data_IF_821820540262
#
_entry.id   IF_821820540262
#
_cell.length_a   1.000
_cell.length_b   1.000
_cell.length_c   1.000
_cell.angle_alpha   90.00
_cell.angle_beta   90.00
_cell.angle_gamma   90.00
#
_symmetry.space_group_name_H-M   'P 1'
#
loop_
_entity.id
_entity.type
_entity.pdbx_description
1 polymer ?
#
# COMPACT_ATOMS: atom_id res chain seq x y z
N UNK A 1 -31.27 38.49 -5.98
CA UNK A 1 -31.60 37.47 -5.02
C UNK A 1 -31.22 36.57 -5.60
N UNK A 2 -30.13 36.00 -5.08
CA UNK A 2 -28.97 34.70 -5.13
C UNK A 2 -29.95 33.82 -5.76
N UNK A 3 -30.00 33.06 -6.75
CA UNK A 3 -30.17 31.86 -7.61
C UNK A 3 -29.76 30.99 -6.38
N UNK A 4 -30.24 30.73 -5.26
CA UNK A 4 -29.67 29.41 -4.48
C UNK A 4 -29.95 28.09 -4.95
N UNK A 5 -30.76 27.85 -5.52
CA UNK A 5 -31.11 26.30 -5.35
C UNK A 5 -30.25 26.04 -7.38
N UNK A 6 -30.29 26.96 -7.90
CA UNK A 6 -29.73 26.69 -8.96
C UNK A 6 -28.32 26.56 -8.95
N UNK A 7 -27.86 26.87 -7.68
CA UNK A 7 -26.21 27.13 -7.75
C UNK A 7 -26.00 25.42 -6.81
N UNK A 8 -26.75 25.02 -6.23
CA UNK A 8 -26.88 23.84 -5.35
C UNK A 8 -26.68 22.80 -6.59
N UNK A 9 -27.63 23.04 -7.57
CA UNK A 9 -27.94 22.12 -8.70
C UNK A 9 -26.70 21.76 -9.78
N UNK A 10 -26.37 23.17 -9.91
CA UNK A 10 -25.23 23.17 -10.70
C UNK A 10 -23.87 22.38 -9.58
N UNK A 11 -23.59 22.73 -8.16
CA UNK A 11 -22.45 22.13 -7.55
C UNK A 11 -22.62 20.78 -7.35
N UNK A 12 -23.75 20.13 -7.47
CA UNK A 12 -24.22 18.28 -7.04
C UNK A 12 -23.83 17.78 -8.63
N UNK A 13 -23.96 18.94 -10.04
CA UNK A 13 -23.37 18.07 -11.25
C UNK A 13 -22.20 17.88 -11.59
N UNK A 14 -21.55 19.67 -11.14
CA UNK A 14 -19.98 19.34 -11.29
C UNK A 14 -19.04 18.27 -10.09
N UNK A 15 -20.21 18.31 -8.99
CA UNK A 15 -19.12 17.22 -8.24
C UNK A 15 -19.53 15.66 -8.46
N UNK A 16 -20.95 15.38 -9.21
CA UNK A 16 -21.13 13.90 -9.64
C UNK A 16 -19.80 14.23 -11.09
N UNK A 17 -20.27 14.65 -11.91
CA UNK A 17 -18.86 14.51 -13.51
C UNK A 17 -17.34 14.46 -12.99
N UNK A 18 -16.98 15.03 -11.83
CA UNK A 18 -15.86 14.76 -11.04
C UNK A 18 -15.50 13.44 -10.50
N UNK A 19 -16.86 13.05 -10.46
CA UNK A 19 -16.50 11.61 -9.78
C UNK A 19 -16.52 10.53 -10.69
N UNK A 20 -17.18 10.58 -12.01
CA UNK A 20 -17.61 9.81 -13.47
C UNK A 20 -15.88 10.08 -13.82
N UNK A 21 -15.76 11.30 -14.26
CA UNK A 21 -14.13 11.66 -14.48
C UNK A 21 -13.02 10.59 -13.97
N UNK A 22 -13.06 10.95 -12.61
CA UNK A 22 -12.19 10.18 -11.78
C UNK A 22 -12.10 8.33 -12.37
N UNK A 23 -13.01 7.81 -12.24
CA UNK A 23 -13.34 6.53 -12.60
C UNK A 23 -13.41 6.32 -13.41
N UNK A 24 -13.20 6.78 -14.48
CA UNK A 24 -12.53 6.33 -16.48
C UNK A 24 -11.49 7.21 -15.84
N UNK A 25 -10.21 7.96 -15.38
CA UNK A 25 -9.13 7.74 -15.46
C UNK A 25 -8.24 6.55 -14.46
N UNK A 26 -9.16 5.69 -13.73
CA UNK A 26 -8.76 4.59 -13.44
C UNK A 26 -9.45 3.50 -13.90
N UNK A 27 -10.18 3.43 -14.64
CA UNK A 27 -10.71 2.23 -15.72
C UNK A 27 -9.60 2.43 -16.53
N UNK A 28 -8.63 3.20 -17.09
CA UNK A 28 -7.89 3.73 -18.33
C UNK A 28 -6.54 3.14 -17.71
N UNK A 29 -6.19 3.86 -16.39
CA UNK A 29 -4.83 2.85 -15.37
C UNK A 29 -5.29 1.04 -15.89
N UNK A 30 -6.37 0.87 -15.22
CA UNK A 30 -6.65 -0.93 -14.67
C UNK A 30 -6.29 -0.96 -16.35
N UNK A 31 -7.03 -0.44 -17.59
CA UNK A 31 -6.45 -1.34 -19.07
C UNK A 31 -5.03 -1.07 -19.40
N UNK A 32 -4.09 -0.03 -19.40
CA UNK A 32 -3.08 0.01 -19.54
C UNK A 32 -2.14 -1.08 -18.79
N UNK A 33 -2.55 -1.40 -17.45
CA UNK A 33 -2.15 -2.26 -16.76
C UNK A 33 -1.87 -3.62 -17.16
N UNK A 34 -3.20 -4.18 -17.51
CA UNK A 34 -3.35 -5.36 -18.51
C UNK A 34 -2.40 -5.16 -19.84
N UNK A 35 -2.31 -4.11 -20.59
CA UNK A 35 -1.41 -3.79 -21.99
C UNK A 35 0.31 -4.13 -21.21
N UNK A 36 0.39 -3.61 -19.89
CA UNK A 36 2.11 -3.62 -19.63
C UNK A 36 2.03 -5.17 -19.18
N UNK A 37 1.17 -5.68 -18.56
CA UNK A 37 1.08 -7.35 -18.34
C UNK A 37 1.55 -8.32 -19.67
N UNK A 38 0.72 -7.83 -20.61
CA UNK A 38 0.41 -8.67 -22.11
C UNK A 38 1.66 -8.24 -23.09
N UNK A 39 2.46 -6.95 -22.90
CA UNK A 39 3.75 -6.65 -24.16
C UNK A 39 5.13 -6.03 -22.99
N UNK A 40 4.60 -6.01 -21.88
CA UNK A 40 6.29 -6.11 -21.02
C UNK A 40 6.54 -7.17 -20.15
N UNK A 41 5.37 -7.52 -19.53
CA UNK A 41 5.51 -8.76 -18.88
C UNK A 41 6.32 -8.13 -17.83
N UNK A 42 6.21 -9.59 -16.92
CA UNK A 42 7.36 -9.99 -15.55
C UNK A 42 8.59 -10.44 -15.71
N UNK A 43 9.91 -9.96 -15.07
CA UNK A 43 10.95 -10.67 -15.29
C UNK A 43 10.89 -11.80 -14.23
N UNK A 44 11.45 -13.16 -14.82
CA UNK A 44 11.26 -14.34 -13.30
C UNK A 44 11.82 -15.29 -13.76
N UNK A 45 12.92 -16.21 -13.34
CA UNK A 45 13.13 -17.13 -13.27
C UNK A 45 12.78 -18.79 -12.71
N UNK A 46 11.39 -18.22 -11.42
CA UNK A 46 10.93 -19.17 -11.11
C UNK A 46 10.55 -19.73 -11.90
N UNK A 47 10.38 -21.19 -11.82
CA UNK A 47 10.22 -21.99 -12.53
C UNK A 47 8.63 -22.72 -12.24
N UNK A 48 8.33 -22.65 -10.76
CA UNK A 48 7.08 -22.67 -10.15
C UNK A 48 6.02 -21.98 -11.04
N UNK A 49 6.48 -20.90 -10.89
CA UNK A 49 5.61 -19.52 -11.47
C UNK A 49 5.13 -20.56 -12.81
N UNK A 50 6.23 -20.44 -13.60
CA UNK A 50 6.15 -20.16 -15.20
C UNK A 50 5.43 -21.04 -15.61
N UNK A 51 5.71 -22.68 -14.94
CA UNK A 51 4.75 -23.42 -15.12
C UNK A 51 3.51 -23.47 -14.70
N UNK A 52 3.26 -23.02 -13.35
CA UNK A 52 1.68 -22.68 -13.15
C UNK A 52 0.98 -21.98 -13.69
N UNK A 53 1.41 -20.55 -14.42
CA UNK A 53 0.89 -19.59 -15.26
C UNK A 53 0.57 -20.24 -16.95
N UNK A 54 2.32 -21.09 -17.39
CA UNK A 54 1.59 -21.20 -18.65
C UNK A 54 0.57 -22.18 -18.52
N UNK A 55 0.35 -23.21 -17.69
CA UNK A 55 -0.77 -24.51 -17.47
C UNK A 55 -2.05 -23.94 -17.92
N UNK A 56 -2.16 -22.31 -17.58
CA UNK A 56 -3.26 -21.68 -17.51
C UNK A 56 -3.63 -21.62 -19.28
N UNK A 57 -2.68 -21.48 -19.89
CA UNK A 57 -3.29 -21.06 -21.70
C UNK A 57 -2.81 -19.40 -21.88
N UNK A 58 -3.30 -19.02 -20.82
CA UNK A 58 -3.12 -17.49 -20.68
C UNK A 58 -1.98 -16.47 -20.36
N UNK A 59 -0.78 -17.40 -20.41
CA UNK A 59 0.27 -17.02 -20.22
C UNK A 59 1.73 -17.40 -20.89
N UNK A 60 3.23 -16.87 -21.32
CA UNK A 60 3.24 -17.06 -21.86
C UNK A 60 4.94 -16.92 -21.68
N UNK A 61 5.82 -17.40 -21.30
CA UNK A 61 7.35 -17.34 -20.82
C UNK A 61 8.30 -17.36 -22.08
N UNK A 62 8.65 -16.03 -22.39
CA UNK A 62 10.40 -15.59 -23.13
C UNK A 62 11.68 -16.18 -22.40
N UNK A 63 11.98 -16.91 -22.96
CA UNK A 63 13.20 -17.44 -22.02
C UNK A 63 14.77 -16.47 -22.47
N UNK A 64 14.72 -16.03 -23.57
CA UNK A 64 15.47 -15.23 -24.17
C UNK A 64 15.86 -13.89 -23.86
N UNK A 65 14.37 -13.45 -23.08
CA UNK A 65 14.57 -11.94 -22.17
C UNK A 65 13.83 -12.05 -20.61
N UNK A 66 13.82 -13.37 -20.55
CA UNK A 66 13.88 -14.39 -18.98
C UNK A 66 12.46 -13.62 -18.35
N UNK A 67 11.24 -12.70 -19.43
CA UNK A 67 10.23 -12.64 -18.98
C UNK A 67 8.74 -13.44 -19.31
N UNK A 68 8.00 -13.21 -18.58
CA UNK A 68 6.75 -14.01 -18.37
C UNK A 68 5.31 -12.83 -18.73
N UNK A 69 5.10 -13.53 -19.86
CA UNK A 69 3.47 -12.27 -20.18
C UNK A 69 2.09 -12.86 -19.89
N UNK A 70 1.11 -11.93 -19.40
CA UNK A 70 -0.06 -12.42 -18.91
C UNK A 70 -0.81 -12.09 -20.10
N UNK A 71 -1.87 -12.87 -20.27
CA UNK A 71 -3.20 -12.04 -21.22
C UNK A 71 -3.62 -11.44 -20.56
N UNK A 72 -4.65 -10.51 -20.98
CA UNK A 72 -5.68 -9.71 -19.91
C UNK A 72 -7.09 -10.87 -19.23
N UNK A 73 -7.13 -11.51 -20.31
CA UNK A 73 -8.19 -12.75 -19.67
C UNK A 73 -7.54 -13.37 -18.73
N UNK A 74 -6.52 -13.45 -18.14
CA UNK A 74 -6.21 -13.99 -16.75
C UNK A 74 -5.89 -13.00 -15.65
N UNK A 75 -6.18 -11.76 -16.26
CA UNK A 75 -6.01 -10.73 -14.85
C UNK A 75 -7.31 -10.89 -14.77
N UNK A 76 -8.37 -10.42 -15.58
CA UNK A 76 -10.14 -10.66 -15.79
C UNK A 76 -10.88 -11.76 -14.78
N UNK A 77 -10.08 -13.05 -15.22
CA UNK A 77 -10.32 -14.03 -14.27
C UNK A 77 -9.86 -14.15 -13.03
N UNK A 78 -8.83 -13.41 -12.58
CA UNK A 78 -8.25 -13.87 -11.37
C UNK A 78 -8.97 -12.97 -10.78
N UNK A 79 -9.65 -11.50 -11.44
CA UNK A 79 -10.41 -10.68 -10.74
C UNK A 79 -11.56 -11.22 -10.30
N UNK A 80 -12.27 -12.13 -11.01
CA UNK A 80 -13.53 -12.43 -11.03
C UNK A 80 -13.80 -13.45 -10.32
N UNK A 81 -12.59 -14.59 -9.71
CA UNK A 81 -12.29 -15.38 -8.80
C UNK A 81 -12.34 -14.97 -7.60
N UNK A 82 -11.11 -13.70 -7.36
CA UNK A 82 -10.88 -13.31 -5.66
C UNK A 82 -12.06 -12.96 -4.78
N UNK A 83 -12.07 -13.37 -4.28
CA UNK A 83 -12.65 -13.04 -2.96
C UNK A 83 -12.97 -11.28 -2.63
N UNK A 84 -13.67 -11.03 -2.50
CA UNK A 84 -14.14 -9.46 -2.52
C UNK A 84 -14.48 -8.58 -0.85
N UNK A 85 -14.76 -9.42 -0.21
CA UNK A 85 -15.01 -8.84 0.90
C UNK A 85 -14.68 -9.96 2.05
N UNK A 86 -13.55 -9.74 3.33
CA UNK A 86 -13.25 -10.34 4.16
C UNK A 86 -14.02 -9.97 5.75
N UNK A 87 -14.19 -11.07 6.49
CA UNK A 87 -14.43 -11.08 7.45
C UNK A 87 -14.30 -9.80 8.78
N UNK A 88 -15.02 -8.70 9.07
CA UNK A 88 -14.45 -7.39 9.82
C UNK A 88 -13.96 -6.12 9.07
N UNK A 89 -14.14 -6.08 7.41
CA UNK A 89 -14.24 -5.39 6.89
C UNK A 89 -15.55 -3.94 6.92
N UNK A 90 -15.32 -4.03 8.30
CA UNK A 90 -16.50 -3.22 9.13
C UNK A 90 -16.34 -1.82 9.48
N UNK A 91 -16.39 -0.84 8.43
CA UNK A 91 -16.72 0.58 8.49
C UNK A 91 -15.57 0.93 7.84
N UNK A 92 -15.63 2.90 7.72
CA UNK A 92 -14.12 3.28 7.51
C UNK A 92 -13.08 3.79 8.35
N UNK A 93 -12.08 3.92 8.24
CA UNK A 93 -10.77 4.32 8.47
C UNK A 93 -10.62 3.12 9.66
N UNK A 94 -9.95 2.13 9.00
CA UNK A 94 -9.05 1.30 9.85
C UNK A 94 -7.44 1.61 9.70
N UNK A 95 -7.36 2.13 10.56
CA UNK A 95 -5.96 2.78 10.43
C UNK A 95 -5.19 2.30 11.16
N UNK A 96 -3.94 1.88 10.92
CA UNK A 96 -2.99 0.70 11.92
C UNK A 96 -1.45 1.40 12.18
N UNK A 97 -0.65 0.20 12.47
CA UNK A 97 0.89 0.66 12.80
C UNK A 97 1.52 0.00 12.12
N UNK A 98 2.87 -0.02 12.45
CA UNK A 98 3.96 -0.89 11.85
C UNK A 98 4.59 -0.93 10.84
N UNK A 99 4.94 -1.86 9.94
CA UNK A 99 6.25 -1.45 8.72
C UNK A 99 7.34 -2.69 9.21
N UNK A 100 7.60 -2.80 10.58
CA UNK A 100 8.88 -3.29 11.04
C UNK A 100 9.94 -2.08 11.03
N UNK A 101 9.86 -0.97 11.11
CA UNK A 101 10.82 -0.23 11.87
C UNK A 101 12.17 -0.92 12.50
N UNK A 102 13.51 -1.12 11.53
CA UNK A 102 14.23 -1.55 12.28
C UNK A 102 15.07 -0.87 13.76
N UNK A 103 14.61 0.29 14.25
CA UNK A 103 14.96 0.91 15.45
C UNK A 103 14.08 1.21 16.13
N UNK A 104 14.13 1.36 17.62
CA UNK A 104 13.38 2.16 18.48
C UNK A 104 14.02 3.20 19.38
N UNK A 105 13.12 4.46 19.03
CA UNK A 105 13.67 5.30 19.25
C UNK A 105 12.88 5.92 21.05
N UNK A 106 13.30 5.83 21.53
CA UNK A 106 12.97 5.78 23.53
C UNK A 106 12.89 7.53 23.92
N UNK A 107 11.93 7.64 24.73
CA UNK A 107 12.60 9.51 25.02
C UNK A 107 13.64 9.35 25.97
N UNK A 108 14.66 10.25 25.94
CA UNK A 108 15.53 10.86 26.23
C UNK A 108 16.79 10.00 25.52
N UNK A 109 16.59 8.90 24.73
CA UNK A 109 17.67 8.74 23.39
C UNK A 109 18.48 10.15 22.83
N UNK A 110 19.60 9.58 22.50
CA UNK A 110 20.26 10.53 21.66
C UNK A 110 20.12 9.63 20.06
N UNK A 111 20.10 8.43 20.03
CA UNK A 111 19.93 7.66 18.65
C UNK A 111 18.83 6.66 18.91
N UNK A 112 18.21 6.17 17.71
CA UNK A 112 17.40 4.66 17.63
C UNK A 112 18.50 3.58 18.14
N UNK A 113 17.78 2.82 18.82
CA UNK A 113 18.59 1.40 19.15
C UNK A 113 17.72 0.18 18.83
N UNK A 114 18.32 -0.81 18.27
CA UNK A 114 17.50 -2.33 18.03
C UNK A 114 16.53 -2.58 19.66
N UNK A 115 15.40 -2.84 19.24
CA UNK A 115 14.04 -3.23 20.59
C UNK A 115 14.55 -4.48 20.77
N UNK A 116 14.16 -4.93 21.79
CA UNK A 116 14.78 -6.15 22.80
C UNK A 116 12.85 -6.58 22.47
N UNK A 117 12.31 -7.91 22.92
CA UNK A 117 11.12 -8.68 23.52
C UNK A 117 10.40 -8.16 24.44
N UNK A 118 10.78 -7.76 25.61
CA UNK A 118 10.08 -7.37 26.40
C UNK A 118 9.63 -5.54 26.29
N UNK A 119 10.27 -4.55 25.05
CA UNK A 119 10.08 -3.74 24.43
C UNK A 119 8.71 -3.86 23.73
N UNK A 120 9.28 -4.93 22.75
CA UNK A 120 7.85 -5.42 22.00
C UNK A 120 6.61 -5.41 22.65
N UNK A 121 6.62 -6.56 23.80
CA UNK A 121 5.43 -6.74 24.83
C UNK A 121 4.94 -5.40 25.24
N UNK A 122 5.70 -4.39 25.73
CA UNK A 122 5.18 -3.61 25.95
C UNK A 122 4.71 -2.72 25.21
N UNK A 123 4.84 -2.45 23.70
CA UNK A 123 4.62 -1.37 22.65
C UNK A 123 3.39 -2.03 22.53
N UNK A 124 2.87 -3.67 22.38
CA UNK A 124 1.43 -4.08 22.23
C UNK A 124 0.55 -4.20 23.32
N UNK A 125 1.00 -3.70 24.83
CA UNK A 125 0.23 -3.72 26.10
C UNK A 125 -0.32 -2.09 25.36
N UNK A 126 0.68 -1.52 25.13
CA UNK A 126 0.50 -0.01 24.94
C UNK A 126 -1.14 0.48 24.08
N UNK A 127 -0.60 -0.74 22.72
CA UNK A 127 -1.35 -0.98 20.99
C UNK A 127 -2.66 -0.90 21.68
N UNK A 128 -2.62 -2.13 22.76
CA UNK A 128 -4.16 -2.59 22.91
C UNK A 128 -4.75 -1.57 23.86
N UNK A 129 -4.33 -0.46 24.47
CA UNK A 129 -4.61 0.54 25.62
C UNK A 129 -5.74 1.78 24.43
N UNK A 130 -5.09 1.43 22.90
CA UNK A 130 -5.22 2.97 21.53
C UNK A 130 -6.01 1.97 20.69
N UNK A 131 -7.30 0.88 21.34
CA UNK A 131 -8.10 0.13 20.30
C UNK A 131 -9.36 0.85 19.18
N UNK A 132 -9.53 2.15 20.32
CA UNK A 132 -10.27 3.31 19.85
C UNK A 132 -9.85 3.68 18.39
N UNK A 133 -8.62 3.90 18.08
CA UNK A 133 -7.83 4.78 16.64
C UNK A 133 -7.20 3.77 16.29
N UNK A 134 -6.61 2.75 16.54
CA UNK A 134 -5.40 1.87 16.23
C UNK A 134 -6.21 0.63 15.51
N UNK A 135 -6.48 0.28 14.76
CA UNK A 135 -7.37 -1.07 14.33
C UNK A 135 -6.87 -2.05 13.00
N UNK A 136 -5.73 -1.76 13.15
CA UNK A 136 -4.07 -2.47 11.92
C UNK A 136 -3.28 -2.80 12.96
N UNK A 137 -2.45 -3.88 13.09
CA UNK A 137 -1.25 -4.19 13.35
C UNK A 137 -0.46 -4.98 12.68
N UNK A 138 0.46 -4.27 12.38
CA UNK A 138 1.91 -5.06 11.71
C UNK A 138 2.64 -4.58 12.68
N UNK A 139 3.70 -5.84 12.88
CA UNK A 139 5.00 -5.94 14.10
C UNK A 139 5.53 -4.08 14.56
N UNK A 140 5.13 -3.27 15.54
CA UNK A 140 5.57 -2.06 15.17
C UNK A 140 7.34 -1.72 15.61
N UNK A 141 8.11 -2.54 15.94
CA UNK A 141 9.68 -2.36 15.85
C UNK A 141 10.04 -3.85 15.09
N UNK A 142 11.36 -3.66 15.25
CA UNK A 142 12.22 -5.22 14.23
C UNK A 142 12.52 -5.69 16.14
N UNK A 143 12.47 -6.41 16.50
CA UNK A 143 13.79 -7.28 17.45
C UNK A 143 15.05 -7.45 17.22
N UNK A 144 16.03 -7.38 17.83
CA UNK A 144 17.34 -7.43 17.45
C UNK A 144 17.30 -9.06 17.51
N UNK A 145 17.84 -10.00 16.37
CA UNK A 145 18.06 -11.32 15.69
C UNK A 145 16.50 -11.59 16.71
N UNK A 146 15.52 -10.81 16.67
CA UNK A 146 14.83 -11.88 16.99
C UNK A 146 13.98 -13.23 16.22
N UNK A 147 13.54 -14.12 16.51
CA UNK A 147 12.51 -14.93 16.24
C UNK A 147 11.25 -14.47 15.75
N UNK A 148 10.77 -14.29 14.18
CA UNK A 148 9.01 -14.15 14.08
C UNK A 148 7.97 -14.57 14.40
N UNK A 149 8.27 -16.20 14.73
CA UNK A 149 7.17 -16.82 15.52
C UNK A 149 7.15 -16.48 17.09
N UNK A 150 8.21 -16.04 18.10
CA UNK A 150 8.13 -15.51 18.94
C UNK A 150 7.49 -14.17 18.47
N UNK A 151 7.67 -13.09 18.01
CA UNK A 151 7.25 -11.65 17.87
C UNK A 151 5.88 -11.81 17.64
N UNK A 152 5.28 -12.85 16.43
CA UNK A 152 3.42 -13.31 16.11
C UNK A 152 3.15 -13.83 17.03
N UNK A 153 3.65 -14.45 18.07
CA UNK A 153 2.86 -14.80 19.23
C UNK A 153 2.76 -13.61 20.30
N UNK A 154 3.41 -12.81 20.29
CA UNK A 154 3.65 -11.53 21.05
C UNK A 154 2.32 -10.77 20.58
N UNK A 155 2.24 -10.33 19.19
CA UNK A 155 1.37 -9.84 18.78
C UNK A 155 0.29 -10.37 18.42
N UNK A 156 -0.52 -11.63 18.91
CA UNK A 156 -1.22 -12.31 19.05
C UNK A 156 -2.16 -12.19 20.20
N UNK A 157 -1.64 -11.70 21.29
CA UNK A 157 -2.74 -11.00 22.31
C UNK A 157 -3.34 -9.98 22.03
N UNK A 158 -3.22 -9.53 20.66
CA UNK A 158 -4.73 -8.34 20.23
C UNK A 158 -5.38 -9.04 18.85
N UNK A 159 -4.98 -10.74 18.68
CA UNK A 159 -5.89 -11.34 17.08
C UNK A 159 -6.81 -10.95 17.14
N UNK A 160 -8.17 -11.19 18.47
CA UNK A 160 -9.70 -10.68 18.31
C UNK A 160 -9.77 -9.83 18.58
N UNK A 161 -9.17 -8.83 18.43
CA UNK A 161 -9.99 -7.49 18.83
C UNK A 161 -8.70 -6.31 17.73
N UNK A 162 -8.04 -6.32 16.51
CA UNK A 162 -7.98 -5.96 15.41
C UNK A 162 -7.25 -6.95 14.29
N UNK A 163 -7.13 -6.30 13.49
CA UNK A 163 -6.74 -7.37 12.48
C UNK A 163 -4.87 -7.12 12.37
N UNK A 164 -4.44 -8.97 12.05
CA UNK A 164 -3.12 -7.99 11.79
C UNK A 164 -2.41 -9.16 10.80
N UNK A 165 -1.10 -8.00 10.25
CA UNK A 165 -0.40 -8.46 9.17
C UNK A 165 1.22 -9.80 10.07
N UNK A 166 1.42 -10.46 9.62
CA UNK A 166 2.89 -10.83 9.75
C UNK A 166 3.61 -10.30 9.60
N UNK A 167 5.02 -10.72 10.18
CA UNK A 167 6.11 -9.83 10.21
C UNK A 167 6.66 -11.07 8.87
N UNK A 168 7.38 -10.29 8.21
CA UNK A 168 8.04 -10.62 6.61
C UNK A 168 9.12 -11.65 7.00
N UNK A 169 9.58 -11.96 7.53
CA UNK A 169 10.78 -12.98 7.93
C UNK A 169 10.30 -14.21 8.52
N UNK A 170 9.32 -14.70 8.36
CA UNK A 170 9.09 -16.26 8.50
C UNK A 170 9.05 -16.93 6.67
N UNK A 171 9.67 -17.78 7.18
CA UNK A 171 9.65 -18.88 5.94
C UNK A 171 8.57 -19.33 5.47
N UNK A 172 8.21 -19.43 4.07
CA UNK A 172 7.20 -20.47 3.80
C UNK A 172 6.67 -21.28 4.40
N UNK A 173 6.88 -22.26 5.38
CA UNK A 173 6.95 -23.72 5.87
C UNK A 173 5.89 -22.72 7.40
N UNK A 174 6.90 -22.36 7.82
CA UNK A 174 6.35 -21.51 9.08
C UNK A 174 5.32 -20.60 9.06
N UNK A 175 5.52 -19.92 8.00
CA UNK A 175 4.34 -19.20 7.87
C UNK A 175 3.19 -19.84 7.93
N UNK A 176 2.69 -20.81 6.84
CA UNK A 176 1.80 -21.67 6.19
C UNK A 176 1.46 -22.24 7.79
N UNK A 177 1.83 -22.77 8.33
CA UNK A 177 1.16 -23.35 9.85
C UNK A 177 0.80 -22.28 10.78
N UNK A 178 1.81 -21.15 11.00
CA UNK A 178 1.02 -20.15 11.26
C UNK A 178 -0.16 -19.53 11.61
N UNK A 179 -0.32 -19.60 9.77
CA UNK A 179 -1.62 -18.87 9.57
C UNK A 179 -2.78 -19.67 9.74
N UNK A 180 -2.55 -20.75 9.52
CA UNK A 180 -3.34 -22.34 9.11
C UNK A 180 -4.85 -22.18 10.24
N UNK A 181 -6.06 -21.52 9.94
CA UNK A 181 -7.42 -21.06 10.59
C UNK A 181 -7.24 -19.72 11.35
N UNK A 182 -6.45 -18.98 10.81
CA UNK A 182 -6.28 -17.92 11.90
C UNK A 182 -6.69 -16.40 10.65
N UNK A 183 -8.59 -16.17 10.94
CA UNK A 183 -8.89 -15.36 9.63
C UNK A 183 -8.93 -14.05 9.93
N UNK A 184 -7.98 -13.63 11.13
CA UNK A 184 -7.96 -12.28 11.28
C UNK A 184 -6.38 -11.96 11.08
N UNK A 185 -5.32 -13.32 10.53
CA UNK A 185 -3.95 -12.71 10.00
C UNK A 185 -3.87 -12.92 8.79
N UNK A 186 -2.98 -11.71 8.18
CA UNK A 186 -3.17 -12.09 6.69
C UNK A 186 -1.31 -12.26 6.39
N UNK A 187 -0.80 -12.74 5.64
CA UNK A 187 0.03 -12.93 5.36
C UNK A 187 1.17 -12.28 4.35
N UNK A 188 1.63 -11.23 4.36
CA UNK A 188 2.03 -10.30 3.60
C UNK A 188 3.23 -10.80 3.11
N UNK A 189 3.01 -10.80 1.80
CA UNK A 189 3.81 -11.11 0.71
C UNK A 189 4.21 -9.98 -0.49
N UNK A 190 5.78 -9.82 -0.76
CA UNK A 190 6.41 -9.12 -1.36
C UNK A 190 7.19 -10.01 -2.30
N UNK A 191 6.33 -10.23 -3.25
CA UNK A 191 6.53 -11.18 -4.08
C UNK A 191 7.14 -10.59 -5.33
N UNK A 192 7.28 -9.47 -5.59
CA UNK A 192 7.51 -8.67 -7.17
C UNK A 192 8.49 -7.64 -5.71
N UNK A 193 9.77 -7.37 -6.87
CA UNK A 193 10.57 -5.95 -6.52
C UNK A 193 10.29 -5.16 -7.86
N UNK A 194 10.15 -3.97 -7.48
CA UNK A 194 10.08 -3.00 -8.50
C UNK A 194 11.15 -2.45 -9.14
N UNK A 195 11.22 -2.29 -10.33
CA UNK A 195 10.14 -2.31 -11.42
C UNK A 195 10.21 -3.81 -12.03
N UNK A 196 9.05 -4.52 -12.06
CA UNK A 196 8.43 -5.34 -12.88
C UNK A 196 9.33 -7.21 -12.80
N UNK A 197 9.97 -7.44 -11.53
CA UNK A 197 10.84 -8.60 -11.49
C UNK A 197 10.54 -9.15 -10.02
N UNK A 198 10.39 -10.53 -10.43
CA UNK A 198 10.09 -11.84 -9.33
C UNK A 198 10.83 -11.70 -8.52
N UNK A 199 10.88 -12.01 -6.90
CA UNK A 199 11.42 -12.70 -5.97
C UNK A 199 11.52 -14.06 -6.03
N UNK A 200 12.05 -14.57 -6.08
CA UNK A 200 12.18 -16.08 -6.02
C UNK A 200 11.95 -16.29 -5.24
N UNK A 201 12.00 -16.82 -3.89
CA UNK A 201 11.65 -16.88 -2.53
C UNK A 201 10.78 -16.86 -2.01
N UNK A 202 9.90 -15.27 -2.22
CA UNK A 202 8.59 -14.86 -2.14
C UNK A 202 7.94 -15.38 -2.75
N UNK A 203 7.85 -15.37 -4.08
CA UNK A 203 6.95 -16.15 -5.19
C UNK A 203 6.89 -17.27 -4.96
N UNK A 204 7.74 -18.50 -3.89
CA UNK A 204 7.73 -19.91 -3.40
C UNK A 204 6.63 -19.51 -2.27
N UNK A 205 6.87 -18.69 -1.57
CA UNK A 205 6.23 -18.06 -0.20
C UNK A 205 4.38 -18.28 -0.52
N UNK A 206 4.42 -17.57 -1.57
CA UNK A 206 3.16 -16.96 -2.35
C UNK A 206 2.37 -18.09 -2.73
N UNK A 207 3.05 -18.95 -3.54
CA UNK A 207 2.38 -20.31 -4.39
C UNK A 207 2.00 -21.76 -2.76
N UNK A 208 3.05 -21.25 -2.30
CA UNK A 208 2.60 -22.25 -0.60
C UNK A 208 1.67 -21.80 0.04
N UNK A 209 2.01 -20.62 0.21
CA UNK A 209 0.44 -19.71 1.26
C UNK A 209 -0.60 -19.61 0.97
N UNK A 210 -0.72 -19.41 -0.51
CA UNK A 210 -2.13 -19.86 -1.51
C UNK A 210 -2.22 -20.92 -1.55
N UNK A 211 -1.13 -22.13 -1.32
CA UNK A 211 -2.00 -23.97 -1.47
C UNK A 211 -2.82 -24.11 0.21
N UNK A 212 -2.12 -23.70 0.69
CA UNK A 212 -2.72 -23.28 2.04
C UNK A 212 -3.91 -22.95 2.80
N UNK A 213 -4.44 -22.15 1.63
CA UNK A 213 -5.53 -20.96 1.80
C UNK A 213 -5.47 -19.94 2.57
N UNK A 214 -4.40 -19.77 3.12
CA UNK A 214 -4.07 -18.22 3.84
C UNK A 214 -4.43 -17.03 3.27
N UNK A 215 -5.23 -16.44 4.12
CA UNK A 215 -5.89 -14.96 4.08
C UNK A 215 -4.31 -14.21 3.54
N UNK A 216 -3.77 -14.11 2.20
CA UNK A 216 -2.91 -13.20 1.74
C UNK A 216 -2.83 -11.73 1.37
N UNK A 217 -1.97 -10.51 2.04
CA UNK A 217 -2.02 -9.45 1.27
C UNK A 217 -0.69 -9.30 0.23
N UNK A 218 -1.05 -9.02 -0.65
CA UNK A 218 -0.49 -8.65 -2.35
C UNK A 218 0.59 -7.35 -2.04
N UNK A 219 1.53 -7.84 -1.55
CA UNK A 219 2.60 -6.19 -1.43
C UNK A 219 3.45 -5.85 -2.68
N UNK A 220 3.44 -4.38 -2.66
CA UNK A 220 4.63 -4.30 -3.47
C UNK A 220 4.88 -2.39 -3.12
N UNK A 221 6.28 -1.60 -3.14
CA UNK A 221 5.98 0.05 -2.88
C UNK A 221 7.34 0.05 -3.70
N UNK A 222 6.80 0.43 -5.01
CA UNK A 222 7.57 1.40 -5.57
C UNK A 222 7.91 2.51 -5.45
N UNK A 223 9.38 2.82 -5.87
CA UNK A 223 9.81 4.35 -5.42
C UNK A 223 9.70 5.22 -6.26
N UNK A 224 8.61 6.39 -6.49
CA UNK A 224 8.82 7.01 -7.55
C UNK A 224 9.64 7.91 -8.26
N UNK A 225 10.30 7.81 -9.19
CA UNK A 225 11.52 8.53 -9.73
C UNK A 225 12.70 7.69 -9.60
N UNK A 226 12.32 6.70 -9.37
CA UNK A 226 13.66 5.64 -8.44
C UNK A 226 13.28 3.76 -9.22
N UNK A 227 11.93 3.60 -8.52
CA UNK A 227 11.94 1.83 -9.05
C UNK A 227 10.27 1.69 -9.54
N UNK A 228 9.73 3.21 -10.02
CA UNK A 228 8.94 3.59 -10.78
C UNK A 228 8.79 4.94 -11.42
N UNK A 229 8.10 4.92 -12.62
CA UNK A 229 8.26 6.45 -12.84
C UNK A 229 8.08 7.81 -12.60
N UNK A 230 8.42 8.93 -13.14
CA UNK A 230 8.31 9.96 -12.20
C UNK A 230 6.88 10.98 -12.96
N UNK A 231 6.20 10.43 -13.37
CA UNK A 231 4.48 10.56 -12.64
C UNK A 231 3.46 10.19 -12.07
N UNK A 232 2.47 10.20 -11.46
CA UNK A 232 1.73 9.91 -10.98
C UNK A 232 1.15 8.44 -11.51
N UNK A 233 0.44 8.94 -12.22
CA UNK A 233 -0.33 7.94 -13.12
C UNK A 233 0.77 6.78 -13.28
N UNK A 234 1.81 6.74 -14.12
CA UNK A 234 2.73 5.88 -14.62
C UNK A 234 3.33 5.12 -13.26
N UNK A 235 3.23 5.85 -12.23
CA UNK A 235 3.10 5.18 -10.79
C UNK A 235 2.67 3.81 -10.36
N UNK A 236 1.50 4.53 -10.69
CA UNK A 236 0.73 3.86 -9.66
C UNK A 236 -0.38 2.50 -10.80
N UNK A 237 0.34 2.82 -12.11
CA UNK A 237 -0.16 1.43 -13.14
C UNK A 237 1.04 0.48 -12.72
N UNK A 238 2.22 1.10 -12.65
CA UNK A 238 3.25 -0.88 -12.01
C UNK A 238 3.01 -0.57 -10.83
N UNK A 239 2.77 -0.18 -9.83
CA UNK A 239 2.01 -0.59 -8.57
C UNK A 239 0.93 -1.46 -8.62
N UNK A 240 0.06 -1.50 -9.65
CA UNK A 240 -0.96 -1.77 -10.14
C UNK A 240 -0.88 -3.43 -10.75
N UNK A 241 0.24 -2.92 -11.68
CA UNK A 241 0.52 -4.18 -12.95
C UNK A 241 1.83 -5.21 -11.53
N UNK A 242 1.85 -4.58 -11.05
CA UNK A 242 2.62 -5.69 -9.62
C UNK A 242 1.87 -6.54 -8.86
N UNK A 243 0.75 -6.29 -8.44
CA UNK A 243 0.00 -6.80 -7.74
C UNK A 243 -0.78 -7.33 -8.49
N UNK A 244 -1.81 -7.07 -9.68
CA UNK A 244 -2.22 -8.06 -10.41
C UNK A 244 -1.70 -9.29 -10.83
N UNK A 245 0.13 -9.20 -10.94
CA UNK A 245 0.48 -10.10 -11.29
C UNK A 245 0.87 -11.30 -10.31
N UNK A 246 0.78 -10.94 -9.04
CA UNK A 246 0.53 -11.51 -7.95
C UNK A 246 -0.88 -12.26 -7.47
N UNK A 247 -1.69 -11.32 -7.83
CA UNK A 247 -3.18 -12.08 -7.87
C UNK A 247 -3.40 -13.15 -8.72
N UNK A 248 -2.93 -12.69 -10.11
CA UNK A 248 -2.93 -14.03 -11.14
C UNK A 248 -2.49 -15.83 -10.82
N UNK A 249 -1.25 -15.19 -9.91
CA UNK A 249 -0.37 -16.08 -9.34
C UNK A 249 -1.40 -17.01 -8.36
N UNK A 250 -1.88 -16.37 -7.38
CA UNK A 250 -2.37 -16.71 -6.09
C UNK A 250 -3.63 -17.47 -6.39
N UNK A 251 -4.16 -16.79 -7.09
CA UNK A 251 -6.11 -17.20 -8.01
C UNK A 251 -5.76 -18.30 -9.15
N UNK A 252 -4.54 -18.85 -9.21
CA UNK A 252 -4.30 -19.85 -10.07
C UNK A 252 -3.88 -21.01 -9.50
N UNK A 253 -3.25 -20.90 -8.11
CA UNK A 253 -3.22 -21.92 -6.90
C UNK A 253 -4.22 -22.25 -6.16
N UNK A 254 -5.41 -21.43 -5.92
CA UNK A 254 -6.41 -21.44 -5.20
C UNK A 254 -7.59 -20.15 -5.77
N UNK A 255 -8.03 -20.57 -6.82
CA UNK A 255 -9.16 -19.55 -7.05
C UNK A 255 -10.43 -19.34 -5.78
N UNK A 256 -10.43 -18.38 -5.90
CA UNK A 256 -11.61 -17.78 -4.66
C UNK A 256 -11.13 -17.22 -3.68
N UNK A 257 -9.75 -17.26 -3.36
CA UNK A 257 -9.15 -17.00 -2.05
C UNK A 257 -9.34 -15.79 -1.58
N UNK A 258 -8.74 -15.28 -0.69
CA UNK A 258 -8.69 -13.95 -0.06
C UNK A 258 -7.60 -13.36 -0.49
N UNK A 259 -7.26 -12.22 -1.50
CA UNK A 259 -6.03 -11.33 -1.42
C UNK A 259 -6.15 -9.95 -1.50
N UNK A 260 -5.71 -9.30 -0.40
CA UNK A 260 -5.78 -7.49 -0.03
C UNK A 260 -4.78 -6.87 -1.28
N UNK A 261 -4.93 -6.04 -1.52
CA UNK A 261 -4.31 -5.18 -2.38
C UNK A 261 -3.87 -4.35 -1.86
N UNK A 262 -2.61 -5.07 -1.64
CA UNK A 262 -1.44 -4.29 -0.61
C UNK A 262 0.13 -3.21 -1.37
N UNK A 263 -0.07 -2.49 -2.57
CA UNK A 263 0.31 -1.56 -3.83
C UNK A 263 0.28 -0.50 -3.03
N UNK A 264 1.50 -0.27 -2.42
CA UNK A 264 1.94 1.22 -1.69
C UNK A 264 2.91 1.96 -2.15
N UNK A 265 2.49 2.66 -3.66
CA UNK A 265 3.58 3.91 -4.14
C UNK A 265 4.06 4.52 -3.24
N UNK A 266 5.16 4.71 -3.07
CA UNK A 266 6.08 6.00 -2.28
C UNK A 266 6.89 7.05 -3.15
N UNK A 267 6.87 8.37 -2.51
CA UNK A 267 7.90 9.58 -3.10
C UNK A 267 9.10 9.27 -2.39
N UNK A 268 9.87 10.25 -3.47
CA UNK A 268 11.34 9.94 -3.12
C UNK A 268 11.77 10.72 -3.05
N UNK A 269 12.98 11.40 -2.06
CA UNK A 269 14.20 12.66 -2.08
C UNK A 269 14.36 12.79 -3.08
N UNK A 270 15.18 13.60 -3.49
CA UNK A 270 15.90 14.13 -4.59
C UNK A 270 17.16 12.73 -4.86
N UNK A 271 17.82 12.62 -3.63
CA UNK A 271 18.93 11.38 -3.38
C UNK A 271 18.44 10.27 -3.75
N UNK A 272 17.09 10.20 -3.89
CA UNK A 272 16.17 8.35 -4.45
C UNK A 272 15.90 8.01 -2.90
N UNK A 273 15.92 8.80 -1.49
CA UNK A 273 15.51 7.70 -0.27
C UNK A 273 14.16 8.03 -0.54
N UNK A 274 13.55 7.03 0.25
CA UNK A 274 12.35 7.30 0.44
C UNK A 274 11.75 8.54 1.24
N UNK A 275 10.29 9.19 0.92
CA UNK A 275 9.79 10.29 1.44
C UNK A 275 8.40 10.61 2.11
N UNK A 276 8.14 10.53 3.18
CA UNK A 276 6.72 10.32 3.57
C UNK A 276 5.95 11.63 4.06
N UNK A 277 6.93 12.43 4.15
CA UNK A 277 7.02 13.95 4.28
C UNK A 277 6.39 14.83 3.05
N UNK A 278 6.60 13.98 2.22
CA UNK A 278 6.41 14.31 0.77
C UNK A 278 4.58 14.48 0.59
N UNK A 279 3.77 15.90 -0.03
CA UNK A 279 2.50 16.33 0.06
C UNK A 279 1.62 15.24 -1.07
N UNK A 280 2.79 14.66 -1.90
CA UNK A 280 1.85 13.30 -2.96
C UNK A 280 1.77 12.36 -2.73
N UNK A 281 2.42 12.09 -1.13
CA UNK A 281 2.39 10.66 -0.76
C UNK A 281 1.54 9.54 -0.34
N UNK A 282 0.72 10.73 0.62
CA UNK A 282 -0.54 10.32 1.27
C UNK A 282 -1.68 10.60 -0.16
N UNK A 283 -1.73 10.94 -1.26
CA UNK A 283 -2.96 11.20 -2.49
C UNK A 283 -2.24 10.01 -3.47
N UNK A 284 -0.93 9.52 -3.30
CA UNK A 284 -0.71 8.67 -4.23
C UNK A 284 -1.74 6.89 -3.81
N UNK A 285 -1.42 7.01 -2.19
CA UNK A 285 -2.45 5.97 -1.60
C UNK A 285 -3.67 5.98 -1.83
N UNK A 286 -4.14 7.13 -1.82
CA UNK A 286 -5.50 7.47 -1.90
C UNK A 286 -6.22 7.29 -3.00
N UNK A 287 -5.23 7.33 -4.72
CA UNK A 287 -5.58 7.02 -5.47
C UNK A 287 -5.56 5.65 -6.08
N UNK A 288 -4.90 4.60 -5.21
CA UNK A 288 -4.29 3.71 -5.70
C UNK A 288 -5.95 2.53 -4.66
N UNK A 289 -6.11 3.48 -3.72
CA UNK A 289 -7.14 2.78 -3.04
C UNK A 289 -8.48 3.39 -3.68
N UNK A 290 -8.69 4.04 -4.44
CA UNK A 290 -9.58 4.37 -5.47
C UNK A 290 -9.68 3.49 -6.51
N UNK A 291 -8.50 3.42 -6.76
CA UNK A 291 -8.78 2.22 -8.39
C UNK A 291 -9.17 1.04 -7.75
N UNK A 292 -8.83 0.47 -6.64
CA UNK A 292 -9.40 -0.82 -5.97
C UNK A 292 -11.04 -0.53 -5.52
N UNK A 293 -11.25 0.66 -5.46
CA UNK A 293 -12.21 0.73 -5.14
C UNK A 293 -13.58 0.60 -6.26
N UNK A 294 -13.17 1.61 -7.68
CA UNK A 294 -13.80 1.67 -8.21
C UNK A 294 -13.80 0.51 -9.21
N UNK A 295 -12.50 -0.39 -9.51
CA UNK A 295 -12.43 -1.13 -10.48
C UNK A 295 -11.89 -2.51 -10.12
N UNK A 296 -11.30 -2.44 -9.36
CA UNK A 296 -11.05 -4.29 -9.05
C UNK A 296 -11.71 -5.14 -7.55
N UNK A 297 -12.77 -3.83 -7.12
CA UNK A 297 -12.99 -4.68 -5.84
C UNK A 297 -12.43 -4.99 -4.77
N UNK A 298 -11.07 -5.20 -4.68
CA UNK A 298 -10.44 -5.66 -3.65
C UNK A 298 -10.41 -5.31 -2.54
N UNK A 299 -10.28 -6.13 -1.52
CA UNK A 299 -9.88 -5.15 0.18
C UNK A 299 -8.58 -4.30 -0.37
N UNK A 300 -8.38 -3.47 0.21
CA UNK A 300 -7.11 -2.64 0.14
C UNK A 300 -6.04 -2.34 1.15
N UNK A 301 -5.21 -2.05 1.70
CA UNK A 301 -4.37 -1.50 3.20
C UNK A 301 -3.10 -1.16 2.13
N UNK A 302 -3.33 0.62 2.47
CA UNK A 302 -2.55 1.36 1.58
C UNK A 302 -1.57 1.69 2.88
N UNK A 303 -0.66 2.60 2.56
CA UNK A 303 0.87 3.32 3.68
C UNK A 303 -0.05 5.22 3.60
N UNK A 304 0.52 5.25 4.59
CA UNK A 304 0.12 7.17 4.86
C UNK A 304 0.25 7.01 6.56
N UNK A 305 0.46 8.31 6.34
CA UNK A 305 0.13 9.27 8.00
C UNK A 305 1.53 9.18 9.01
N UNK A 306 2.87 8.91 8.07
CA UNK A 306 4.15 8.87 8.52
C UNK A 306 5.06 9.67 8.21
N UNK A 307 6.25 10.20 8.46
CA UNK A 307 6.44 11.36 8.39
C UNK A 307 8.40 11.05 7.90
N UNK A 308 8.86 12.02 7.14
CA UNK A 308 10.19 11.89 7.23
C UNK A 308 11.07 12.99 8.27
N UNK A 309 10.80 12.97 9.59
CA UNK A 309 11.17 13.74 10.77
C UNK A 309 12.01 12.96 11.36
N UNK A 310 13.39 13.20 12.13
CA UNK A 310 13.58 11.79 12.72
C UNK A 310 13.97 12.25 14.02
N UNK A 311 12.69 13.16 14.89
CA UNK A 311 12.37 12.98 16.30
C UNK A 311 11.37 13.10 16.46
N UNK A 312 10.25 12.80 17.61
CA UNK A 312 8.89 13.17 17.96
C UNK A 312 8.72 14.84 18.13
N UNK A 313 9.07 15.20 16.84
CA UNK A 313 8.39 17.14 17.69
C UNK A 313 7.26 17.44 16.67
N UNK A 314 7.05 18.32 16.51
CA UNK A 314 6.10 19.06 16.25
C UNK A 314 5.78 18.91 14.46
N UNK A 315 7.05 19.32 13.91
CA UNK A 315 7.10 18.33 12.91
C UNK A 315 6.57 17.18 12.22
N UNK A 316 6.85 16.34 13.41
CA UNK A 316 6.36 14.90 12.67
C UNK A 316 5.22 14.56 13.23
N UNK A 317 4.68 15.29 14.23
CA UNK A 317 3.14 15.31 14.61
C UNK A 317 2.03 16.02 13.55
N UNK A 318 2.82 16.56 13.05
CA UNK A 318 2.26 17.83 11.80
C UNK A 318 1.99 17.04 10.73
N UNK A 319 2.89 16.55 10.19
CA UNK A 319 2.86 15.24 8.98
C UNK A 319 2.06 13.84 9.06
N UNK A 320 2.28 13.62 10.07
CA UNK A 320 0.96 12.38 10.84
C UNK A 320 0.05 12.84 11.00
N UNK A 321 -0.44 13.87 10.65
CA UNK A 321 -2.02 14.37 11.18
C UNK A 321 -2.26 14.68 9.79
N UNK A 322 -1.94 15.20 9.06
CA UNK A 322 -2.19 15.86 7.49
C UNK A 322 -2.09 14.42 6.91
N UNK A 323 -1.20 13.53 6.74
CA UNK A 323 -1.80 12.07 5.97
C UNK A 323 -2.96 11.13 6.47
N UNK A 324 -2.98 11.00 8.08
CA UNK A 324 -4.51 10.77 8.32
C UNK A 324 -5.65 11.15 7.97
N UNK A 325 -5.31 12.64 7.95
CA UNK A 325 -6.62 13.24 7.24
C UNK A 325 -6.96 13.30 6.39
N UNK A 326 -5.53 13.17 4.99
CA UNK A 326 -5.77 12.99 3.76
C UNK A 326 -6.46 11.54 3.20
N UNK A 327 -6.06 10.53 3.85
CA UNK A 327 -6.50 8.97 3.95
C UNK A 327 -8.13 9.09 4.13
N UNK A 328 -8.03 9.43 5.08
CA UNK A 328 -9.70 9.58 6.07
C UNK A 328 -10.41 10.25 5.42
N UNK A 329 -10.09 11.43 4.75
CA UNK A 329 -11.31 12.13 4.33
C UNK A 329 -11.47 11.92 2.55
N UNK A 330 -10.20 11.39 2.15
CA UNK A 330 -10.43 10.40 1.09
C UNK A 330 -11.74 9.45 0.88
N UNK A 331 -11.92 8.94 1.88
CA UNK A 331 -12.09 7.53 2.23
C UNK A 331 -11.24 6.06 1.48
N UNK A 332 -10.46 6.45 2.62
CA UNK A 332 -9.32 4.61 2.76
C UNK A 332 -9.97 4.29 3.62
N UNK A 333 -10.36 2.94 3.39
CA UNK A 333 -10.96 2.33 4.49
C UNK A 333 -9.54 1.81 5.29
N UNK A 334 -8.33 1.27 5.04
CA UNK A 334 -7.38 0.63 5.78
C UNK A 334 -5.88 1.50 5.51
N UNK A 335 -5.02 1.91 6.00
CA UNK A 335 -4.20 1.87 5.90
C UNK A 335 -3.27 1.95 7.26
N UNK A 336 -1.69 1.23 7.06
CA UNK A 336 -0.93 1.09 7.57
C UNK A 336 0.12 2.31 8.07
N UNK A 337 1.30 2.29 9.04
CA UNK A 337 2.34 3.23 9.11
C UNK A 337 1.75 4.71 9.68
N UNK A 338 0.53 4.30 9.89
CA UNK A 338 0.14 5.93 10.32
C UNK A 338 0.18 6.47 11.78
N UNK A 339 0.96 5.49 12.70
CA UNK A 339 0.86 5.67 13.86
C UNK A 339 2.48 5.83 14.52
N UNK A 340 3.33 6.67 15.54
CA UNK A 340 4.43 6.36 15.74
C UNK A 340 5.26 6.09 14.80
N UNK A 341 5.47 6.05 13.36
CA UNK A 341 6.77 5.96 12.17
C UNK A 341 7.61 6.77 12.42
N UNK A 342 8.72 6.94 12.38
CA UNK A 342 9.53 8.03 11.82
C UNK A 342 10.40 7.92 10.89
N UNK A 343 11.26 8.76 10.55
CA UNK A 343 12.59 9.07 9.54
C UNK A 343 11.84 8.01 8.14
N UNK A 344 10.82 8.19 7.97
CA UNK A 344 10.69 7.37 6.66
C UNK A 344 10.39 5.89 6.78
N UNK A 345 9.92 5.18 7.34
CA UNK A 345 9.75 4.04 8.73
C UNK A 345 11.20 3.38 9.01
N UNK A 346 12.23 4.22 9.25
CA UNK A 346 13.31 3.84 10.12
C UNK A 346 13.18 3.54 11.26
N UNK A 347 12.41 4.45 12.25
CA UNK A 347 12.42 3.95 13.82
C UNK A 347 11.31 4.42 13.72
N UNK A 348 10.59 3.24 15.49
CA UNK A 348 8.87 3.61 15.72
C UNK A 348 9.30 4.60 17.17
N UNK A 349 8.63 5.47 17.22
CA UNK A 349 8.63 6.12 18.95
C UNK A 349 7.34 6.12 19.86
N UNK A 350 7.30 5.42 20.79
CA UNK A 350 5.93 5.34 21.52
C UNK A 350 5.31 6.97 22.02
N UNK A 351 6.53 7.44 22.47
CA UNK A 351 5.81 8.79 22.39
C UNK A 351 5.21 9.80 20.87
N UNK A 352 5.83 9.84 19.98
CA UNK A 352 5.25 10.01 19.02
C UNK A 352 3.73 8.73 18.41
N UNK A 353 3.80 7.68 18.87
CA UNK A 353 2.73 7.14 19.07
C UNK A 353 1.36 7.37 19.84
N UNK A 354 1.75 7.96 20.34
CA UNK A 354 0.74 8.45 22.10
C UNK A 354 0.29 9.98 21.28
N UNK A 355 1.13 10.69 20.82
CA UNK A 355 0.60 11.94 20.81
C UNK A 355 -0.35 11.73 19.09
N UNK A 356 0.41 10.52 18.19
CA UNK A 356 -0.72 10.46 16.74
C UNK A 356 -1.81 10.10 17.69
N UNK A 357 -2.03 8.89 18.54
CA UNK A 357 -3.44 8.55 18.88
C UNK A 357 -4.43 9.79 19.22
N UNK A 358 -3.52 10.47 20.09
CA UNK A 358 -4.48 11.77 20.66
C UNK A 358 -5.13 12.55 19.42
N UNK A 359 -4.07 12.51 18.80
CA UNK A 359 -5.09 13.77 17.76
C UNK A 359 -5.98 13.15 16.87
N UNK A 360 -5.36 11.77 16.35
CA UNK A 360 -6.39 10.63 15.60
C UNK A 360 -8.14 11.40 16.55
N UNK A 361 -8.11 10.95 17.57
CA UNK A 361 -9.24 10.72 18.44
C UNK A 361 -9.99 13.01 18.18
N UNK A 362 -9.22 13.43 18.42
CA UNK A 362 -9.18 14.96 17.99
C UNK A 362 -10.04 15.05 16.90
N UNK A 363 -9.66 14.36 15.89
CA UNK A 363 -9.92 14.47 14.44
C UNK A 363 -11.32 13.58 14.50
N UNK A 364 -11.73 13.02 14.61
CA UNK A 364 -12.55 11.96 14.72
C UNK A 364 -14.39 12.49 15.33
N UNK A 365 -13.61 12.70 16.41
CA UNK A 365 -14.72 14.07 17.05
C UNK A 365 -15.01 15.01 16.66
N UNK A 366 -14.30 15.81 15.98
CA UNK A 366 -14.62 16.81 14.97
C UNK A 366 -14.91 16.53 13.84
N UNK A 367 -14.54 15.57 13.00
CA UNK A 367 -15.31 15.11 11.98
C UNK A 367 -16.62 15.12 11.66
N UNK A 368 -17.58 15.67 10.17
CA UNK A 368 -18.77 15.69 9.76
C UNK A 368 -18.40 14.22 9.25
N UNK A 369 -19.87 13.30 9.11
CA UNK A 369 -20.04 12.27 8.36
C UNK A 369 -20.62 12.59 7.49
N UNK A 370 -20.23 13.49 6.47
CA UNK A 370 -21.11 13.58 5.32
C UNK A 370 -21.30 12.49 4.52
N UNK A 371 -20.38 11.43 4.51
CA UNK A 371 -21.19 10.47 3.32
C UNK A 371 -20.46 10.83 1.95
N UNK A 372 -19.63 11.73 1.56
CA UNK A 372 -20.07 12.25 0.34
C UNK A 372 -18.38 11.36 0.26
N UNK A 373 -17.88 11.19 -1.21
CA UNK A 373 -16.65 10.74 -1.26
C UNK A 373 -15.65 12.77 -1.91
N UNK A 374 -14.83 13.17 -1.10
CA UNK A 374 -14.12 14.02 -1.91
C UNK A 374 -13.32 13.60 -3.53
N UNK A 375 -14.30 14.37 -4.20
CA UNK A 375 -13.34 13.43 -5.85
C UNK A 375 -11.64 14.03 -5.63
N UNK A 376 -10.64 12.84 -6.26
CA UNK A 376 -9.39 12.99 -6.32
C UNK A 376 -9.55 13.16 -7.79
N UNK A 377 -8.92 14.59 -8.44
CA UNK A 377 -7.76 14.21 -9.41
C UNK A 377 -6.62 13.90 -9.89
N UNK A 378 -6.72 13.15 -10.79
CA UNK A 378 -5.09 12.57 -11.18
C UNK A 378 -4.91 13.33 -11.96
N UNK A 379 -4.07 13.81 -12.24
CA UNK A 379 -3.21 13.62 -13.78
C UNK A 379 -3.24 12.66 -14.84
N UNK A 380 -3.36 12.76 -16.29
CA UNK A 380 -2.75 12.25 -16.95
C UNK A 380 -1.85 12.05 -17.69
N UNK A 381 -1.48 10.65 -18.05
CA UNK A 381 -0.18 10.61 -18.69
C UNK A 381 -0.09 9.55 -19.83
N UNK A 382 0.02 10.26 -21.02
CA UNK A 382 -0.91 9.38 -22.14
C UNK A 382 0.70 8.89 -22.80
N UNK A 383 1.96 8.99 -22.14
CA UNK A 383 2.91 8.02 -22.15
C UNK A 383 3.50 7.70 -21.20
N UNK A 384 2.24 6.73 -20.73
CA UNK A 384 2.66 5.66 -18.69
C UNK A 384 3.04 4.94 -19.47
N UNK A 385 2.80 4.22 -20.44
CA UNK A 385 2.98 2.96 -21.43
C UNK A 385 4.36 2.65 -22.04
N UNK A 386 4.92 3.87 -22.65
CA UNK A 386 5.75 3.98 -23.39
C UNK A 386 7.38 3.80 -22.67
N UNK A 387 6.92 4.87 -20.93
CA UNK A 387 7.77 4.90 -19.83
C UNK A 387 7.91 3.49 -19.39
N UNK A 388 7.10 3.12 -19.45
CA UNK A 388 6.84 1.53 -17.94
C UNK A 388 7.76 0.60 -19.43
N UNK A 389 7.64 0.38 -20.37
CA UNK A 389 8.12 -0.30 -21.52
C UNK A 389 9.66 0.12 -21.61
N UNK A 390 10.10 1.00 -22.09
CA UNK A 390 11.44 1.92 -21.74
C UNK A 390 12.10 1.33 -20.59
N UNK A 391 11.54 1.30 -18.95
CA UNK A 391 11.56 1.35 -17.83
C UNK A 391 12.38 0.12 -17.85
N UNK A 392 11.44 -1.04 -18.54
CA UNK A 392 11.69 -2.94 -17.92
C UNK A 392 12.50 -3.09 -19.31
N UNK A 393 12.91 -2.72 -20.06
CA UNK A 393 13.97 -2.71 -21.13
C UNK A 393 15.08 -2.39 -21.39
N UNK A 394 15.87 -1.34 -19.75
CA UNK A 394 16.87 -0.79 -19.47
C UNK A 394 17.70 -1.29 -18.07
N UNK A 395 18.59 -1.07 -18.20
CA UNK A 395 19.30 -1.10 -17.19
C UNK A 395 18.69 0.29 -16.06
N UNK A 396 17.52 -0.31 -15.69
CA UNK A 396 16.80 0.97 -15.27
C UNK A 396 17.39 1.96 -13.62
N UNK A 397 18.34 1.43 -13.23
CA UNK A 397 18.71 1.75 -12.14
C UNK A 397 20.21 2.93 -12.59
N UNK A 398 20.23 2.90 -13.76
CA UNK A 398 20.98 3.49 -14.85
C UNK A 398 20.28 5.15 -15.04
N UNK A 399 19.38 5.00 -15.66
CA UNK A 399 18.72 6.07 -15.88
C UNK A 399 17.94 6.55 -14.47
N UNK A 400 17.26 6.52 -13.70
CA UNK A 400 16.65 6.70 -12.48
C UNK A 400 17.88 7.53 -11.38
N UNK A 401 19.30 7.53 -11.99
CA UNK A 401 20.54 7.80 -11.13
C UNK A 401 20.01 9.53 -11.47
N UNK A 402 19.70 9.87 -12.62
CA UNK A 402 19.96 11.65 -12.38
C UNK A 402 18.47 12.36 -11.61
N UNK A 403 18.97 12.72 -10.61
CA UNK A 403 17.96 13.18 -9.64
C UNK A 403 16.65 12.80 -9.75
N UNK A 404 15.71 12.43 -9.16
CA UNK A 404 14.60 12.11 -9.42
C UNK A 404 13.57 13.42 -9.64
N UNK A 405 13.00 13.75 -10.42
CA UNK A 405 12.36 14.87 -10.60
C UNK A 405 11.31 14.51 -10.39
N UNK A 406 10.31 14.84 -9.16
CA UNK A 406 9.36 14.86 -8.70
C UNK A 406 7.94 15.91 -9.10
N UNK A 407 8.65 17.06 -10.44
CA UNK A 407 7.50 17.94 -10.38
C UNK A 407 6.65 18.05 -10.86
N UNK A 408 6.38 16.70 -11.42
CA UNK A 408 4.12 16.22 -11.45
C UNK A 408 4.08 16.01 -10.73
N UNK A 409 4.73 15.13 -9.26
CA UNK A 409 3.77 15.14 -7.51
C UNK A 409 3.45 16.40 -7.43
N UNK A 410 4.57 17.10 -7.38
CA UNK A 410 4.81 18.78 -7.08
C UNK A 410 3.48 19.28 -7.36
N UNK A 411 3.15 19.83 -8.55
CA UNK A 411 2.28 20.27 -9.86
C UNK A 411 1.14 19.56 -9.13
N UNK A 412 0.55 18.12 -8.56
CA UNK A 412 -0.39 17.40 -8.42
C UNK A 412 -0.76 18.08 -7.35
N UNK A 413 -0.08 17.60 -6.04
CA UNK A 413 -0.17 18.43 -4.36
C UNK A 413 -0.85 19.56 -5.02
N UNK A 414 -0.11 20.46 -5.67
CA UNK A 414 -0.71 22.00 -4.95
C UNK A 414 -1.92 21.86 -6.12
N UNK A 415 -1.98 21.05 -7.48
CA UNK A 415 -3.57 21.32 -7.80
C UNK A 415 -4.88 20.99 -7.04
N UNK A 416 -4.29 19.57 -6.24
CA UNK A 416 -5.15 19.14 -5.04
C UNK A 416 -5.46 20.32 -4.09
N UNK A 417 -4.80 20.82 -3.57
CA UNK A 417 -4.33 21.92 -2.18
C UNK A 417 -5.39 23.65 -2.82
N UNK A 418 -5.03 23.84 -3.98
CA UNK A 418 -5.56 25.05 -4.55
C UNK A 418 -7.10 24.95 -4.86
N UNK A 419 -7.35 24.04 -4.51
CA UNK A 419 -9.01 23.06 -4.66
C UNK A 419 -9.43 23.32 -2.90
N UNK A 420 -8.45 23.49 -2.29
CA UNK A 420 -8.93 23.13 -0.85
C UNK A 420 -9.06 21.96 -0.45
N UNK A 421 -8.45 20.59 -1.25
CA UNK A 421 -8.84 19.71 -0.69
C UNK A 421 -8.06 18.92 -0.09
N UNK A 422 -6.83 19.57 0.23
CA UNK A 422 -5.94 19.94 1.08
C UNK A 422 -6.04 20.17 2.53
N UNK A 423 -5.78 19.44 3.64
CA UNK A 423 -5.90 19.72 5.44
C UNK A 423 -5.03 20.75 5.31
N UNK A 424 -5.73 22.21 5.52
CA UNK A 424 -4.07 23.57 5.95
C UNK A 424 -3.60 22.78 7.55
#
# INVERSE_FOLDING_TARGET
>A
MMDFEGEIIKARADYRDALITEKQTYERIHTTTKTVLAEVGIETKNEAVIELLEATGLAAYDATVGRIYLLPELIDQSLDAAAKTFAGDEGPNTLGIGGIPPFLFREGDQYPMPATYDELEHLIEIVGENLDVVRFLSQPVKVHKGDPLKCNLIMDQLADCIKITCSAYMDGEEAVKWFAGRDDWHDSICGVKSPLSCMDNMMDALIQSARAGNNLRLTTMPLAGRTAPQTPEACIVITHAEVMFMLAVAQTVNPGMLCMFGGMPCTTRPDGDLDYSHDAMDLLNVAVARLNMWVTKLPTVQSGGSTGAKIPDDRALADGIRGRRILCDFGVHNARHCFGVLDNLNFFSEQAFLADCQAQREYLRNRSDDGDLTPLYLPTDDQAFEVIQRVASSDYHVDCHTTANLGAFDDWAKAVADKGLLPG
#
